data_IF_068901561886
#
_entry.id   IF_068901561886
#
_cell.length_a   1.000
_cell.length_b   1.000
_cell.length_c   1.000
_cell.angle_alpha   90.00
_cell.angle_beta   90.00
_cell.angle_gamma   90.00
#
_symmetry.space_group_name_H-M   'P 1'
#
loop_
_entity.id
_entity.type
_entity.pdbx_description
1 polymer ?
#
# COMPACT_ATOMS: atom_id res chain seq x y z
N UNK A 1 -9.78 27.58 7.01
CA UNK A 1 -10.06 28.05 5.83
C UNK A 1 -10.35 27.01 4.77
N UNK A 2 -11.49 27.33 4.42
CA UNK A 2 -12.72 26.17 3.67
C UNK A 2 -12.93 26.81 2.30
N UNK A 3 -11.90 27.55 1.62
CA UNK A 3 -11.85 28.46 0.33
C UNK A 3 -11.87 27.55 -0.41
N UNK A 4 -10.79 26.40 -0.61
CA UNK A 4 -11.02 25.67 -1.65
C UNK A 4 -12.32 24.55 -2.25
N UNK A 5 -12.80 24.27 -0.99
CA UNK A 5 -13.99 23.17 -1.47
C UNK A 5 -14.98 24.03 -1.49
N UNK A 6 -15.14 24.98 -0.98
CA UNK A 6 -16.60 25.97 -0.78
C UNK A 6 -16.78 26.72 -2.70
N UNK A 7 -15.19 27.35 -3.19
CA UNK A 7 -15.20 27.55 -4.22
C UNK A 7 -15.38 26.50 -5.67
N UNK A 8 -14.88 24.94 -5.32
CA UNK A 8 -15.07 24.48 -6.26
C UNK A 8 -16.53 23.60 -5.85
N UNK A 9 -17.56 23.66 -5.02
CA UNK A 9 -19.17 23.48 -4.89
C UNK A 9 -19.60 24.45 -6.17
N UNK A 10 -19.28 25.94 -5.89
CA UNK A 10 -20.07 26.99 -6.72
C UNK A 10 -19.48 26.92 -7.82
N UNK A 11 -17.95 26.53 -8.51
CA UNK A 11 -17.44 26.71 -9.87
C UNK A 11 -18.58 25.33 -10.37
N UNK A 12 -18.70 24.18 -9.88
CA UNK A 12 -18.69 22.90 -10.56
C UNK A 12 -20.59 22.68 -10.73
N UNK A 13 -21.52 23.54 -9.50
CA UNK A 13 -22.72 22.86 -9.00
C UNK A 13 -22.34 21.70 -8.57
N UNK A 14 -21.90 21.51 -7.82
CA UNK A 14 -21.35 20.16 -7.11
C UNK A 14 -22.67 19.92 -6.05
N UNK A 15 -23.51 18.94 -6.21
CA UNK A 15 -24.56 18.60 -5.24
C UNK A 15 -24.63 18.11 -4.32
N UNK A 16 -23.15 16.90 -4.20
CA UNK A 16 -23.05 16.03 -3.44
C UNK A 16 -21.27 16.04 -2.72
N UNK A 17 -21.26 16.22 -1.25
CA UNK A 17 -20.16 16.15 -1.14
C UNK A 17 -20.04 14.68 -0.03
N UNK A 18 -18.99 14.16 -0.76
CA UNK A 18 -18.73 12.77 0.03
C UNK A 18 -17.42 12.39 1.08
N UNK A 19 -18.15 12.37 1.67
CA UNK A 19 -16.89 12.33 2.63
C UNK A 19 -15.96 11.11 3.15
N UNK A 20 -14.52 11.10 3.02
CA UNK A 20 -13.95 9.98 3.01
C UNK A 20 -13.23 9.55 3.97
N UNK A 21 -13.10 8.51 5.11
CA UNK A 21 -11.66 8.18 5.59
C UNK A 21 -11.37 6.87 5.45
N UNK A 22 -10.34 6.09 6.29
CA UNK A 22 -9.63 4.72 5.82
C UNK A 22 -9.44 4.20 7.41
N UNK A 23 -10.64 3.02 6.95
CA UNK A 23 -10.47 1.82 8.52
C UNK A 23 -9.21 1.33 8.74
N UNK A 24 -8.75 0.65 10.12
CA UNK A 24 -7.75 0.12 10.29
C UNK A 24 -6.70 -1.09 9.53
N UNK A 25 -8.49 -1.50 8.40
CA UNK A 25 -7.67 -2.46 7.93
C UNK A 25 -7.57 -1.84 6.39
N UNK A 26 -7.23 -0.73 5.83
CA UNK A 26 -7.01 -0.13 4.51
C UNK A 26 -8.08 0.35 3.39
N UNK A 27 -9.18 -0.18 4.38
CA UNK A 27 -10.17 0.19 2.97
C UNK A 27 -10.65 1.62 3.44
N UNK A 28 -10.91 2.51 2.55
CA UNK A 28 -11.81 3.75 2.34
C UNK A 28 -13.31 3.74 2.22
N UNK A 29 -13.84 4.05 3.33
CA UNK A 29 -15.10 4.15 3.48
C UNK A 29 -15.75 5.48 3.49
N UNK A 30 -17.21 5.52 2.86
CA UNK A 30 -17.64 7.15 2.84
C UNK A 30 -19.02 6.93 3.35
N UNK A 31 -19.25 8.99 3.63
CA UNK A 31 -20.48 9.13 3.82
C UNK A 31 -20.80 10.39 2.96
N UNK A 32 -22.31 10.14 2.18
CA UNK A 32 -22.58 11.28 1.16
C UNK A 32 -23.46 12.01 1.54
N UNK A 33 -23.66 13.49 1.84
CA UNK A 33 -24.48 14.60 2.22
C UNK A 33 -24.56 15.38 1.33
N UNK A 34 -25.71 16.44 1.28
CA UNK A 34 -25.89 17.72 0.42
C UNK A 34 -24.89 18.37 0.63
N UNK A 35 -24.50 18.72 -0.74
CA UNK A 35 -23.70 20.23 -0.87
C UNK A 35 -24.11 21.25 0.04
N UNK A 36 -25.46 21.68 -0.32
CA UNK A 36 -25.73 22.87 0.80
C UNK A 36 -25.75 22.90 2.41
N UNK A 37 -25.64 21.46 2.50
CA UNK A 37 -25.37 22.09 3.77
C UNK A 37 -23.56 21.42 4.23
N UNK A 38 -22.90 22.09 3.51
CA UNK A 38 -21.50 22.75 3.81
C UNK A 38 -21.17 23.47 3.87
N UNK A 39 -20.99 24.26 5.10
CA UNK A 39 -20.44 25.83 5.51
C UNK A 39 -18.99 26.11 5.86
N UNK A 40 -18.79 27.02 6.28
CA UNK A 40 -17.49 27.24 7.07
C UNK A 40 -17.65 26.54 8.52
N UNK A 41 -18.54 26.10 8.90
CA UNK A 41 -19.62 25.63 10.56
C UNK A 41 -18.91 24.25 10.61
N UNK A 42 -19.26 23.72 9.66
CA UNK A 42 -18.81 22.56 9.10
C UNK A 42 -18.00 22.17 8.81
N UNK A 43 -16.85 22.75 8.56
CA UNK A 43 -15.16 22.19 8.39
C UNK A 43 -14.66 22.43 10.06
N UNK A 44 -15.41 23.20 10.78
CA UNK A 44 -15.03 23.29 12.15
C UNK A 44 -15.65 21.85 13.36
N UNK A 45 -16.92 21.94 12.64
CA UNK A 45 -17.94 20.91 13.64
C UNK A 45 -17.60 19.29 13.05
N UNK A 46 -17.74 19.49 11.99
CA UNK A 46 -17.62 18.32 11.15
C UNK A 46 -18.58 17.61 10.86
N UNK A 47 -19.06 15.98 10.50
CA UNK A 47 -20.01 15.21 10.89
C UNK A 47 -20.18 14.12 11.69
N UNK A 48 -20.76 13.72 12.44
CA UNK A 48 -21.45 12.65 13.01
C UNK A 48 -21.56 11.58 12.13
N UNK A 49 -20.90 10.49 12.89
CA UNK A 49 -21.26 8.92 12.17
C UNK A 49 -20.97 7.84 13.34
N UNK A 50 -21.88 6.46 13.04
CA UNK A 50 -21.30 5.53 14.10
C UNK A 50 -20.30 4.63 13.58
N UNK A 51 -19.24 4.95 14.93
CA UNK A 51 -17.71 4.33 14.41
C UNK A 51 -17.91 2.80 14.95
N UNK A 52 -19.31 2.58 15.70
CA UNK A 52 -19.27 0.88 16.14
C UNK A 52 -19.33 0.37 15.08
N UNK A 53 -19.94 0.18 13.59
CA UNK A 53 -19.85 -0.64 12.66
C UNK A 53 -18.35 -0.23 11.81
N UNK A 54 -17.42 0.26 12.30
CA UNK A 54 -15.76 -0.46 12.16
C UNK A 54 -15.03 -1.49 12.93
N UNK A 55 -14.65 -2.41 12.38
CA UNK A 55 -14.03 -3.40 13.04
C UNK A 55 -12.58 -3.11 13.67
N UNK A 56 -12.50 -3.02 14.64
CA UNK A 56 -11.26 -2.80 15.56
C UNK A 56 -11.58 -1.40 15.93
N UNK A 57 -12.27 -0.70 15.48
CA UNK A 57 -12.80 0.53 16.83
C UNK A 57 -13.48 0.71 17.51
N UNK A 58 -14.82 1.37 18.07
CA UNK A 58 -15.14 1.38 19.33
C UNK A 58 -16.42 0.51 19.70
N UNK A 59 -16.63 0.23 20.63
CA UNK A 59 -17.93 -0.26 21.02
C UNK A 59 -19.40 0.39 20.94
N UNK A 60 -20.64 -0.99 20.93
CA UNK A 60 -21.65 -0.45 20.72
C UNK A 60 -21.95 0.59 22.11
N UNK A 61 -21.81 0.77 23.16
CA UNK A 61 -21.56 1.65 24.08
C UNK A 61 -20.31 2.76 23.93
N UNK A 62 -19.90 3.17 23.07
CA UNK A 62 -19.27 4.64 23.39
C UNK A 62 -19.47 4.86 21.39
N UNK A 63 -19.79 4.72 20.68
CA UNK A 63 -20.37 4.66 19.07
C UNK A 63 -19.80 5.66 18.59
N UNK A 64 -20.37 7.04 18.53
CA UNK A 64 -20.19 8.24 18.03
C UNK A 64 -18.91 8.79 17.86
N UNK A 65 -18.95 9.07 16.50
CA UNK A 65 -17.64 9.95 16.23
C UNK A 65 -18.11 11.04 15.31
N UNK A 66 -16.58 11.89 15.16
CA UNK A 66 -17.12 12.55 14.37
C UNK A 66 -15.89 12.49 12.85
N UNK A 67 -16.31 13.33 11.67
CA UNK A 67 -15.79 13.23 9.92
C UNK A 67 -15.40 14.39 10.09
N UNK A 68 -14.03 15.04 10.09
CA UNK A 68 -13.67 16.36 9.97
C UNK A 68 -13.38 16.43 8.63
N UNK A 69 -13.39 17.18 7.59
CA UNK A 69 -13.27 17.16 6.74
C UNK A 69 -11.60 17.96 6.55
N UNK A 70 -10.93 18.23 5.58
CA UNK A 70 -9.92 18.43 5.19
C UNK A 70 -9.81 19.19 3.95
N UNK A 71 -9.99 20.40 3.84
CA UNK A 71 -10.23 21.41 2.62
C UNK A 71 -9.36 21.78 1.66
N UNK A 72 -8.10 20.85 1.58
CA UNK A 72 -6.65 20.86 0.70
C UNK A 72 -7.10 19.57 0.43
N UNK A 73 -7.77 18.37 0.65
CA UNK A 73 -7.86 17.54 0.07
C UNK A 73 -9.39 17.23 -1.25
N UNK A 74 -9.84 18.11 -1.08
CA UNK A 74 -10.77 18.06 -2.30
C UNK A 74 -10.76 17.92 -3.68
N UNK A 75 -11.46 16.96 -4.29
CA UNK A 75 -11.30 16.79 -6.05
C UNK A 75 -12.82 16.28 -6.46
N UNK A 76 -13.03 16.51 -7.55
CA UNK A 76 -14.51 15.64 -7.64
C UNK A 76 -14.47 14.98 -8.52
N UNK A 77 -15.10 14.26 -8.02
CA UNK A 77 -15.12 12.53 -8.34
C UNK A 77 -15.74 12.29 -9.85
N UNK A 78 -14.52 11.65 -10.33
CA UNK A 78 -15.07 11.52 -11.99
C UNK A 78 -15.94 10.05 -12.59
N UNK A 79 -16.14 9.51 -11.65
CA UNK A 79 -17.31 8.74 -12.16
C UNK A 79 -18.75 8.74 -11.55
N UNK A 80 -19.18 9.86 -10.97
CA UNK A 80 -20.48 10.06 -10.37
C UNK A 80 -21.44 10.17 -11.78
N UNK A 81 -22.54 10.04 -11.84
CA UNK A 81 -23.06 11.09 -12.78
C UNK A 81 -23.91 12.58 -12.06
N UNK A 82 -24.39 12.30 -10.79
CA UNK A 82 -24.31 14.16 -10.29
C UNK A 82 -22.66 14.47 -9.97
N UNK A 83 -22.85 16.07 -10.33
CA UNK A 83 -21.74 16.49 -9.76
C UNK A 83 -21.15 15.85 -8.37
N UNK A 84 -20.19 15.41 -7.96
CA UNK A 84 -20.08 14.98 -6.71
C UNK A 84 -18.37 15.04 -6.30
N UNK A 85 -18.52 15.68 -5.03
CA UNK A 85 -16.84 16.53 -4.62
C UNK A 85 -16.34 15.63 -3.40
N UNK A 86 -15.34 14.99 -3.31
CA UNK A 86 -14.62 13.98 -2.43
C UNK A 86 -13.73 14.78 -2.01
N UNK A 87 -14.12 14.67 -0.71
CA UNK A 87 -13.42 15.30 0.86
C UNK A 87 -12.87 14.41 1.69
N UNK A 88 -11.44 14.33 2.51
CA UNK A 88 -10.94 13.29 3.05
C UNK A 88 -11.29 13.73 4.70
N UNK A 89 -11.41 12.76 5.61
CA UNK A 89 -12.16 13.27 6.82
C UNK A 89 -10.51 12.31 7.67
N UNK A 90 -10.35 13.46 8.79
CA UNK A 90 -9.91 13.11 9.99
C UNK A 90 -10.68 12.36 11.07
N UNK A 91 -10.55 11.50 11.97
CA UNK A 91 -11.57 10.56 12.57
C UNK A 91 -11.15 11.49 14.11
N UNK A 92 -12.00 11.98 14.54
CA UNK A 92 -12.54 12.87 15.68
C UNK A 92 -13.03 12.01 16.77
N UNK A 93 -12.31 12.03 18.09
CA UNK A 93 -13.20 11.85 19.13
C UNK A 93 -14.05 12.71 20.22
N UNK A 94 -15.44 12.80 20.40
CA UNK A 94 -15.96 13.80 20.38
C UNK A 94 -16.27 14.46 21.71
N UNK A 95 -16.07 13.68 22.88
CA UNK A 95 -14.86 13.80 24.38
C UNK A 95 -14.16 14.43 24.40
N UNK A 96 -12.62 14.12 23.29
CA UNK A 96 -11.44 15.19 23.55
C UNK A 96 -11.39 15.80 22.06
N UNK A 97 -12.42 15.95 21.42
CA UNK A 97 -11.95 16.69 19.90
C UNK A 97 -10.64 16.54 19.27
N UNK A 98 -10.22 15.71 20.13
CA UNK A 98 -8.41 14.85 19.30
C UNK A 98 -8.52 14.02 18.56
N UNK A 99 -7.77 13.69 17.41
CA UNK A 99 -7.68 12.90 16.42
C UNK A 99 -7.68 11.58 16.97
N UNK A 100 -8.72 10.51 16.38
CA UNK A 100 -8.70 9.19 17.05
C UNK A 100 -7.83 8.32 16.89
N UNK A 101 -7.30 7.71 18.10
CA UNK A 101 -6.11 6.66 18.34
C UNK A 101 -6.15 5.63 17.19
N UNK A 102 -7.03 5.11 16.99
CA UNK A 102 -7.26 4.02 15.92
C UNK A 102 -7.63 4.53 14.25
N UNK A 103 -7.24 5.67 13.94
CA UNK A 103 -7.26 6.87 12.89
C UNK A 103 -5.99 5.98 12.04
N UNK A 104 -6.13 5.52 10.90
CA UNK A 104 -4.80 5.43 10.84
C UNK A 104 -4.24 6.77 9.68
N UNK A 105 -5.05 7.54 9.68
CA UNK A 105 -4.77 9.18 8.84
C UNK A 105 -4.10 9.93 10.26
N UNK A 106 -4.99 10.08 11.15
CA UNK A 106 -4.66 10.83 12.41
C UNK A 106 -3.25 10.14 12.76
N UNK A 107 -2.50 9.03 12.56
CA UNK A 107 -1.39 8.24 13.14
C UNK A 107 -0.32 9.12 12.04
N UNK A 108 -0.82 8.77 10.71
CA UNK A 108 0.11 9.20 10.00
C UNK A 108 0.18 10.58 10.20
N UNK A 109 -0.25 11.81 10.16
CA UNK A 109 0.03 13.00 10.46
C UNK A 109 0.81 12.61 12.06
N UNK A 110 0.38 12.00 13.31
CA UNK A 110 1.75 12.33 14.41
C UNK A 110 2.62 11.49 13.77
N UNK A 111 2.76 10.65 13.10
CA UNK A 111 4.48 10.47 12.65
C UNK A 111 5.23 11.44 11.63
N UNK A 112 4.46 12.52 10.68
CA UNK A 112 5.21 13.87 10.19
C UNK A 112 5.47 14.42 11.67
N UNK A 113 4.64 15.08 12.27
CA UNK A 113 4.79 15.64 13.53
C UNK A 113 6.18 15.02 14.11
N UNK A 114 5.90 13.75 14.52
CA UNK A 114 7.09 13.27 15.17
C UNK A 114 8.23 13.14 14.85
N UNK A 115 8.13 13.04 13.49
CA UNK A 115 10.17 13.79 12.74
C UNK A 115 10.06 15.35 12.59
N UNK A 116 9.64 15.96 12.69
CA UNK A 116 9.49 17.07 12.72
C UNK A 116 10.11 17.76 14.37
N UNK A 117 9.60 16.88 15.33
CA UNK A 117 9.98 17.29 16.74
C UNK A 117 11.34 17.03 16.82
N UNK A 118 11.56 15.45 16.48
CA UNK A 118 13.11 14.97 16.66
C UNK A 118 14.33 15.93 16.40
N UNK A 119 14.02 16.78 14.97
CA UNK A 119 14.90 18.07 14.49
C UNK A 119 16.10 17.38 13.69
N UNK A 120 15.42 16.22 13.05
CA UNK A 120 16.51 15.46 11.80
C UNK A 120 16.09 15.64 10.71
N UNK A 121 14.51 15.92 10.66
CA UNK A 121 13.83 16.46 9.43
C UNK A 121 12.33 17.35 9.89
N UNK A 122 12.06 17.85 8.55
CA UNK A 122 10.97 18.57 8.45
C UNK A 122 9.80 17.79 7.64
N UNK A 123 10.63 17.18 6.44
CA UNK A 123 9.47 16.83 5.56
C UNK A 123 10.08 14.80 5.34
N UNK A 124 9.03 14.42 5.30
CA UNK A 124 9.34 13.03 4.62
C UNK A 124 8.48 12.39 3.66
N UNK A 125 9.85 12.29 1.89
CA UNK A 125 8.71 12.22 1.03
C UNK A 125 8.54 10.50 1.09
N UNK A 126 7.60 10.34 0.14
CA UNK A 126 7.52 8.55 0.31
C UNK A 126 6.80 8.29 -1.41
N UNK A 127 7.26 7.05 -2.10
CA UNK A 127 6.49 7.08 -3.26
C UNK A 127 6.75 6.01 -3.65
N UNK A 128 5.19 5.03 -3.44
CA UNK A 128 4.89 4.17 -3.76
C UNK A 128 4.45 3.51 -5.04
N UNK A 129 4.86 2.39 -5.80
CA UNK A 129 4.64 1.55 -6.92
C UNK A 129 3.86 0.87 -6.55
N UNK A 130 2.53 0.95 -6.08
CA UNK A 130 1.72 -0.36 -6.35
C UNK A 130 1.76 -0.92 -7.53
N UNK A 131 2.03 -2.32 -7.94
CA UNK A 131 1.43 -3.10 -8.61
C UNK A 131 0.12 -4.02 -8.46
N UNK A 132 -0.69 -3.89 -10.10
CA UNK A 132 -2.32 -4.51 -9.90
C UNK A 132 -2.03 -5.83 -11.14
N UNK A 133 -3.37 -5.94 -10.71
CA UNK A 133 -3.85 -7.03 -11.78
C UNK A 133 -5.33 -6.94 -12.62
N UNK A 134 -5.02 -6.67 -14.04
CA UNK A 134 -7.01 -6.35 -14.63
C UNK A 134 -6.85 -8.37 -15.23
N UNK A 135 -8.32 -8.40 -14.55
CA UNK A 135 -8.85 -9.77 -15.05
C UNK A 135 -10.05 -9.46 -15.84
N UNK A 136 -10.49 -10.51 -16.53
CA UNK A 136 -12.02 -10.48 -17.39
C UNK A 136 -12.97 -10.61 -16.02
N UNK A 137 -12.79 -11.70 -15.72
CA UNK A 137 -13.70 -12.19 -14.61
C UNK A 137 -13.23 -13.19 -13.40
N UNK A 138 -13.52 -13.38 -12.50
CA UNK A 138 -12.56 -14.12 -11.30
C UNK A 138 -14.17 -14.36 -10.43
N UNK A 139 -14.18 -15.92 -10.09
CA UNK A 139 -14.91 -16.75 -9.76
C UNK A 139 -14.20 -17.23 -8.14
N UNK A 140 -15.24 -17.13 -6.83
CA UNK A 140 -14.73 -17.81 -5.88
C UNK A 140 -15.74 -18.02 -4.71
N UNK A 141 -15.27 -19.42 -4.18
CA UNK A 141 -16.13 -19.87 -3.29
C UNK A 141 -15.62 -20.55 -1.65
N UNK A 142 -15.10 -20.37 -0.75
CA UNK A 142 -15.02 -21.40 0.73
C UNK A 142 -15.98 -21.55 1.44
N UNK A 143 -16.91 -22.32 1.50
CA UNK A 143 -18.27 -23.37 1.97
C UNK A 143 -17.95 -24.76 2.46
N UNK A 144 -19.00 -24.71 3.09
CA UNK A 144 -19.23 -26.38 2.81
C UNK A 144 -19.26 -27.03 2.32
N UNK A 145 -19.69 -26.34 1.03
CA UNK A 145 -20.22 -27.61 -0.56
C UNK A 145 -18.28 -27.15 -1.27
N UNK A 146 -17.35 -26.53 -0.59
CA UNK A 146 -16.04 -26.74 -0.89
C UNK A 146 -15.34 -25.47 -1.37
N UNK A 147 -14.22 -25.22 -1.57
CA UNK A 147 -12.89 -24.05 -1.91
C UNK A 147 -12.63 -23.93 -3.05
N UNK A 148 -12.70 -22.81 -3.83
CA UNK A 148 -12.16 -22.86 -4.81
C UNK A 148 -11.37 -21.18 -5.44
N UNK A 149 -11.15 -20.91 -6.52
CA UNK A 149 -10.77 -20.08 -7.51
C UNK A 149 -10.92 -20.09 -8.67
N UNK A 150 -11.51 -19.32 -9.59
CA UNK A 150 -11.14 -19.39 -11.23
C UNK A 150 -11.10 -17.91 -11.61
N UNK A 151 -10.08 -17.39 -11.80
CA UNK A 151 -9.68 -16.15 -12.84
C UNK A 151 -9.16 -16.47 -14.55
N UNK A 152 -10.44 -15.90 -15.49
CA UNK A 152 -10.39 -15.59 -16.51
C UNK A 152 -9.39 -14.22 -16.84
N UNK A 153 -8.69 -14.30 -17.77
CA UNK A 153 -7.78 -13.37 -18.57
C UNK A 153 -7.59 -13.88 -20.41
N UNK A 154 -7.84 -12.91 -20.88
CA UNK A 154 -7.68 -12.97 -22.39
C UNK A 154 -6.00 -12.92 -22.78
N UNK A 155 -5.32 -12.57 -21.81
CA UNK A 155 -3.69 -12.40 -21.73
C UNK A 155 -3.02 -13.79 -21.23
N UNK A 156 -3.88 -14.33 -20.29
CA UNK A 156 -3.73 -15.74 -19.62
C UNK A 156 -2.62 -16.52 -20.17
N UNK A 157 -1.71 -17.13 -20.12
CA UNK A 157 -1.12 -18.11 -21.31
C UNK A 157 -1.54 -19.62 -20.56
N UNK A 158 -2.78 -20.04 -20.64
CA UNK A 158 -3.82 -20.70 -20.03
C UNK A 158 -5.18 -20.61 -20.83
N UNK A 159 -4.91 -18.96 -22.12
CA UNK A 159 -6.39 -19.08 -22.62
C UNK A 159 -5.82 -19.26 -24.28
N UNK A 160 -4.56 -19.78 -24.55
CA UNK A 160 -4.03 -20.57 -25.68
C UNK A 160 -4.77 -20.94 -26.58
N UNK A 161 -5.50 -22.09 -26.09
CA UNK A 161 -6.60 -23.28 -27.09
C UNK A 161 -8.24 -22.32 -26.54
N UNK A 162 -8.25 -21.51 -25.83
CA UNK A 162 -10.03 -21.10 -25.68
C UNK A 162 -10.50 -20.65 -26.89
N UNK A 163 -11.83 -21.47 -26.80
CA UNK A 163 -12.84 -20.44 -27.49
C UNK A 163 -13.44 -19.70 -27.13
N UNK A 164 -13.27 -18.49 -27.78
CA UNK A 164 -14.36 -17.08 -28.03
C UNK A 164 -14.77 -17.12 -29.18
N UNK A 165 -16.01 -16.29 -28.96
CA UNK A 165 -17.04 -15.53 -29.75
C UNK A 165 -16.14 -14.48 -30.77
N UNK A 166 -15.94 -14.85 -31.98
CA UNK A 166 -15.13 -13.84 -32.86
C UNK A 166 -13.52 -14.40 -33.12
N UNK A 167 -13.43 -15.87 -32.39
CA UNK A 167 -12.07 -16.40 -32.53
C UNK A 167 -11.00 -16.06 -31.67
N UNK A 168 -10.40 -16.93 -31.58
CA UNK A 168 -8.68 -16.79 -30.59
C UNK A 168 -7.54 -16.31 -31.62
N UNK A 169 -7.50 -14.97 -30.99
CA UNK A 169 -6.12 -13.91 -32.15
C UNK A 169 -4.67 -14.36 -31.47
N UNK A 170 -4.39 -15.23 -30.61
CA UNK A 170 -3.04 -15.88 -30.11
C UNK A 170 -2.08 -14.60 -29.56
N UNK A 171 -2.28 -13.60 -29.68
CA UNK A 171 -1.33 -12.56 -29.13
C UNK A 171 -1.22 -12.77 -27.45
N UNK A 172 -0.21 -13.17 -27.11
CA UNK A 172 -0.60 -12.98 -25.46
C UNK A 172 0.99 -12.94 -25.10
N UNK A 173 1.15 -12.64 -23.51
CA UNK A 173 2.71 -12.77 -22.94
C UNK A 173 2.73 -13.82 -22.51
N UNK A 174 3.88 -14.41 -22.60
CA UNK A 174 3.89 -15.97 -22.05
C UNK A 174 4.15 -15.65 -20.85
N UNK A 175 4.32 -17.09 -19.80
CA UNK A 175 4.78 -17.15 -17.83
C UNK A 175 5.92 -15.86 -17.55
N UNK A 176 6.03 -14.91 -17.01
CA UNK A 176 7.18 -14.25 -16.97
C UNK A 176 7.16 -12.97 -17.95
N UNK A 177 6.19 -12.72 -18.91
CA UNK A 177 6.77 -12.40 -20.40
C UNK A 177 5.95 -10.89 -20.66
N UNK A 178 5.31 -10.52 -19.74
CA UNK A 178 4.38 -9.29 -20.06
C UNK A 178 5.15 -8.07 -19.90
N UNK A 179 6.40 -7.73 -19.53
CA UNK A 179 7.22 -6.89 -19.27
C UNK A 179 7.65 -6.19 -20.68
N UNK A 180 7.00 -5.27 -20.51
CA UNK A 180 7.25 -4.03 -21.81
C UNK A 180 6.74 -4.94 -23.39
N UNK A 181 6.32 -5.80 -23.87
CA UNK A 181 5.64 -5.99 -25.24
C UNK A 181 4.91 -4.50 -25.53
N UNK A 182 4.49 -4.61 -27.17
CA UNK A 182 3.88 -3.68 -27.52
C UNK A 182 2.51 -4.51 -27.82
N UNK A 183 1.53 -3.57 -28.23
CA UNK A 183 -0.02 -4.10 -28.91
C UNK A 183 0.21 -4.50 -30.05
N UNK A 184 -0.32 -5.39 -30.40
CA UNK A 184 -1.04 -6.57 -29.87
C UNK A 184 -0.82 -7.65 -28.63
N UNK A 185 0.20 -7.63 -28.13
CA UNK A 185 0.42 -8.78 -26.99
C UNK A 185 -0.19 -7.95 -25.59
N UNK A 186 0.25 -6.55 -25.69
CA UNK A 186 -0.04 -6.10 -24.68
C UNK A 186 -1.66 -4.99 -25.02
N UNK A 187 -2.37 -5.64 -24.00
CA UNK A 187 -3.93 -5.64 -24.34
C UNK A 187 -4.50 -4.54 -23.53
N UNK A 188 -3.59 -4.45 -22.45
CA UNK A 188 -4.42 -3.08 -21.48
C UNK A 188 -3.47 -2.32 -21.78
N UNK A 189 -3.06 -0.97 -22.96
CA UNK A 189 -2.58 -0.13 -22.97
C UNK A 189 -3.66 0.91 -23.30
N UNK A 190 -4.78 1.21 -23.64
CA UNK A 190 -5.62 1.79 -23.44
C UNK A 190 -6.29 2.10 -22.02
N UNK A 191 -6.60 1.12 -21.41
CA UNK A 191 -7.05 0.85 -20.32
C UNK A 191 -5.89 1.44 -19.39
N UNK A 192 -4.91 1.23 -19.39
CA UNK A 192 -3.63 1.91 -18.50
C UNK A 192 -3.98 3.80 -18.96
N UNK A 193 -3.93 4.06 -20.14
CA UNK A 193 -3.89 5.43 -20.57
C UNK A 193 -5.06 6.25 -20.00
N UNK A 194 -6.18 5.51 -19.94
CA UNK A 194 -7.67 6.17 -19.46
C UNK A 194 -7.01 5.98 -17.50
N UNK A 195 -6.25 5.38 -17.09
CA UNK A 195 -6.29 5.60 -15.45
C UNK A 195 -5.44 6.49 -15.49
N UNK A 196 -4.38 6.62 -16.11
CA UNK A 196 -3.25 7.95 -16.58
C UNK A 196 -3.84 9.02 -16.15
N UNK A 197 -4.79 9.26 -17.28
CA UNK A 197 -5.56 10.43 -17.32
C UNK A 197 -6.60 10.51 -16.54
N UNK A 198 -7.75 10.03 -15.85
CA UNK A 198 -8.24 9.90 -14.84
C UNK A 198 -7.77 10.45 -13.22
N UNK A 199 -6.35 9.96 -13.23
CA UNK A 199 -5.58 10.25 -12.40
C UNK A 199 -4.77 11.63 -12.41
N UNK A 200 -4.17 12.00 -13.49
CA UNK A 200 -4.27 13.56 -13.94
C UNK A 200 -5.43 14.50 -13.99
N UNK A 201 -6.73 14.07 -13.96
CA UNK A 201 -7.68 15.12 -14.20
C UNK A 201 -7.98 15.06 -12.58
N UNK A 202 -7.61 14.14 -11.61
CA UNK A 202 -7.63 14.24 -10.00
C UNK A 202 -6.53 15.23 -9.28
N UNK A 203 -5.25 15.62 -10.12
CA UNK A 203 -4.42 15.83 -9.29
C UNK A 203 -2.67 15.42 -9.19
N UNK A 204 -2.60 14.04 -9.91
CA UNK A 204 -1.94 13.43 -9.46
C UNK A 204 -1.16 13.05 -11.04
N UNK A 205 0.69 13.45 -10.43
CA UNK A 205 1.48 13.73 -11.69
C UNK A 205 1.94 12.18 -11.54
N UNK A 206 1.16 11.91 -13.17
CA UNK A 206 1.90 10.29 -13.26
C UNK A 206 3.17 10.63 -14.70
N UNK A 207 4.00 9.54 -14.27
CA UNK A 207 5.65 9.49 -14.25
C UNK A 207 5.67 8.25 -15.33
N UNK A 208 4.78 7.08 -15.45
CA UNK A 208 5.04 6.23 -16.34
C UNK A 208 3.68 5.43 -15.76
N UNK A 209 3.32 4.94 -17.60
CA UNK A 209 2.66 3.18 -17.25
C UNK A 209 3.25 1.80 -17.56
N UNK A 210 3.23 1.09 -17.22
CA UNK A 210 3.56 -0.19 -18.20
C UNK A 210 2.71 -1.59 -17.64
N UNK A 211 2.81 -2.40 -18.44
CA UNK A 211 2.78 -4.03 -17.91
C UNK A 211 3.75 -4.48 -17.61
N UNK A 212 3.57 -5.32 -16.56
CA UNK A 212 4.31 -5.79 -15.35
C UNK A 212 4.55 -7.01 -15.73
N UNK A 213 5.42 -7.79 -15.09
CA UNK A 213 6.09 -9.31 -15.39
C UNK A 213 5.09 -10.43 -15.81
N UNK A 214 4.58 -10.18 -14.67
CA UNK A 214 3.00 -11.40 -14.97
C UNK A 214 2.45 -11.41 -16.13
N UNK A 215 2.17 -12.81 -17.05
CA UNK A 215 1.45 -13.15 -18.08
C UNK A 215 -0.12 -12.81 -18.31
N UNK A 216 -1.06 -12.45 -16.98
CA UNK A 216 -2.29 -12.66 -17.20
C UNK A 216 -2.54 -11.00 -16.53
N UNK A 217 -2.14 -10.14 -17.07
CA UNK A 217 -2.64 -8.36 -17.23
C UNK A 217 -2.27 -7.88 -15.73
N UNK A 218 -0.74 -7.81 -14.96
CA UNK A 218 -0.29 -7.32 -14.30
C UNK A 218 0.21 -6.31 -15.06
N UNK A 219 0.31 -4.97 -14.12
CA UNK A 219 0.32 -3.56 -14.73
C UNK A 219 1.06 -2.99 -13.68
N UNK A 220 1.42 -1.82 -13.76
CA UNK A 220 2.02 -0.58 -12.74
C UNK A 220 1.94 0.82 -13.26
N UNK A 221 1.51 1.70 -12.78
CA UNK A 221 1.62 3.07 -12.50
C UNK A 221 2.27 3.95 -11.42
N UNK A 222 3.05 4.54 -11.81
CA UNK A 222 4.16 5.22 -11.46
C UNK A 222 3.88 6.57 -11.57
N UNK A 223 3.82 7.18 -10.13
CA UNK A 223 3.21 8.71 -9.42
C UNK A 223 4.11 9.18 -9.18
N UNK A 224 3.93 10.61 -9.21
CA UNK A 224 5.39 11.07 -8.68
C UNK A 224 4.95 10.89 -6.92
N UNK A 225 6.05 11.18 -6.00
CA UNK A 225 5.84 11.14 -4.85
C UNK A 225 6.02 12.36 -3.84
N UNK A 226 5.06 11.95 -2.93
CA UNK A 226 4.63 13.37 -1.95
C UNK A 226 4.83 13.25 -0.69
N UNK A 227 4.38 14.16 0.39
CA UNK A 227 4.83 13.92 1.81
C UNK A 227 4.14 12.40 2.17
N UNK A 228 4.11 12.62 3.44
CA UNK A 228 3.74 10.89 3.84
C UNK A 228 2.32 10.46 3.86
N UNK A 229 2.05 11.90 4.44
CA UNK A 229 0.14 11.70 4.68
C UNK A 229 -0.19 11.74 3.17
N UNK A 230 0.26 12.58 2.43
CA UNK A 230 -0.87 13.05 1.43
C UNK A 230 -0.15 12.04 0.11
N UNK A 231 0.59 11.42 0.37
CA UNK A 231 0.87 9.99 -0.60
C UNK A 231 0.07 9.15 0.08
N UNK A 232 -0.26 8.80 0.96
CA UNK A 232 -1.20 8.22 1.45
C UNK A 232 -2.48 7.85 1.38
N UNK A 233 -2.91 9.32 1.26
CA UNK A 233 -3.87 9.61 0.48
C UNK A 233 -4.25 9.32 -0.89
N UNK A 234 -2.88 9.49 -1.76
CA UNK A 234 -2.60 9.54 -3.62
C UNK A 234 -3.40 8.14 -3.78
N UNK A 235 -2.66 7.00 -2.91
CA UNK A 235 -2.51 5.67 -2.59
C UNK A 235 -4.01 5.54 -2.74
N UNK A 236 -4.60 5.89 -1.85
CA UNK A 236 -6.53 5.46 -2.02
C UNK A 236 -7.21 5.68 -2.92
N UNK A 237 -6.90 6.65 -3.73
CA UNK A 237 -7.32 7.79 -4.11
C UNK A 237 -6.85 6.80 -5.78
N UNK A 238 -5.51 6.34 -5.72
CA UNK A 238 -5.32 5.14 -6.83
C UNK A 238 -6.18 4.07 -6.99
N UNK A 239 -5.96 3.36 -6.02
CA UNK A 239 -6.82 2.63 -6.18
C UNK A 239 -8.22 2.35 -6.44
N UNK A 240 -8.96 3.28 -5.83
CA UNK A 240 -10.11 4.01 -6.28
C UNK A 240 -10.44 4.20 -7.92
N UNK A 241 -9.72 4.97 -8.63
CA UNK A 241 -9.62 5.08 -10.02
C UNK A 241 -9.53 3.71 -10.51
N UNK A 242 -8.41 3.31 -10.55
CA UNK A 242 -7.99 1.63 -11.18
C UNK A 242 -9.03 0.50 -10.91
N UNK A 243 -9.41 0.32 -9.90
CA UNK A 243 -10.61 -0.10 -9.70
C UNK A 243 -12.78 0.28 -10.75
N UNK A 244 -12.48 1.57 -10.83
CA UNK A 244 -13.38 2.38 -11.58
C UNK A 244 -13.50 1.94 -12.87
N UNK A 245 -12.10 2.82 -13.45
CA UNK A 245 -11.82 2.45 -14.44
C UNK A 245 -12.12 1.18 -15.06
N UNK A 246 -11.22 0.20 -14.26
CA UNK A 246 -11.10 -1.05 -15.06
C UNK A 246 -12.76 -2.07 -15.17
N UNK A 247 -13.44 -1.44 -13.72
CA UNK A 247 -14.90 -1.92 -14.07
C UNK A 247 -16.15 -0.49 -15.54
N UNK A 248 -14.88 0.12 -15.34
CA UNK A 248 -15.89 1.33 -16.81
C UNK A 248 -15.81 0.25 -17.99
N UNK A 249 -14.40 -0.43 -18.39
CA UNK A 249 -14.51 -1.27 -18.92
C UNK A 249 -14.57 -2.77 -19.24
N UNK A 250 -15.09 -3.32 -18.54
CA UNK A 250 -15.93 -4.60 -17.84
C UNK A 250 -15.50 -5.26 -17.67
N UNK A 251 -14.30 -4.94 -16.64
CA UNK A 251 -12.78 -5.88 -16.65
C UNK A 251 -12.77 -5.72 -15.05
N UNK A 252 -12.47 -6.34 -14.32
CA UNK A 252 -11.97 -6.29 -12.86
C UNK A 252 -10.72 -6.29 -12.26
N UNK A 253 -10.84 -4.98 -11.43
CA UNK A 253 -8.82 -4.82 -11.12
C UNK A 253 -8.92 -5.48 -9.78
N UNK A 254 -7.51 -6.01 -9.26
CA UNK A 254 -7.09 -6.39 -8.07
C UNK A 254 -5.65 -5.77 -7.63
N UNK A 255 -5.12 -5.22 -6.11
CA UNK A 255 -3.83 -4.83 -5.74
C UNK A 255 -3.37 -6.18 -5.03
N UNK A 256 -4.22 -7.37 -5.21
CA UNK A 256 -3.78 -8.52 -4.59
C UNK A 256 -2.22 -8.62 -4.29
N UNK A 257 -1.41 -9.53 -3.71
CA UNK A 257 -0.27 -9.75 -3.73
C UNK A 257 0.22 -10.86 -4.48
N UNK A 258 -0.91 -11.67 -5.22
CA UNK A 258 -0.28 -13.03 -5.50
C UNK A 258 -1.60 -13.66 -5.85
N UNK A 259 -2.90 -12.89 -6.96
CA UNK A 259 -3.32 -13.42 -7.36
C UNK A 259 -3.60 -14.96 -8.23
N UNK A 260 -2.37 -15.06 -9.14
CA UNK A 260 -1.95 -15.92 -10.01
C UNK A 260 -0.41 -16.79 -9.44
N UNK A 261 -1.24 -18.15 -9.46
CA UNK A 261 -0.02 -19.35 -8.56
C UNK A 261 1.12 -19.34 -9.72
N UNK A 262 2.48 -19.49 -9.68
CA UNK A 262 3.48 -19.58 -10.37
C UNK A 262 3.73 -18.44 -11.55
N UNK A 263 4.04 -17.26 -10.93
CA UNK A 263 3.88 -16.54 -11.59
C UNK A 263 4.20 -14.81 -11.04
N UNK A 264 4.79 -13.55 -11.52
CA UNK A 264 4.56 -12.83 -10.51
C UNK A 264 3.82 -12.55 -9.77
N UNK A 265 3.96 -11.95 -9.06
CA UNK A 265 2.78 -11.38 -8.05
C UNK A 265 2.87 -9.42 -7.39
N UNK A 266 1.84 -8.70 -7.40
CA UNK A 266 2.21 -7.56 -6.80
C UNK A 266 2.78 -6.81 -5.48
N UNK A 267 3.82 -6.13 -6.00
CA UNK A 267 4.15 -5.44 -4.68
C UNK A 267 4.08 -3.94 -4.72
N UNK A 268 4.18 -3.03 -3.39
CA UNK A 268 4.29 -1.93 -3.62
C UNK A 268 5.70 -1.45 -3.07
N UNK A 269 6.60 -1.14 -4.24
CA UNK A 269 7.99 -0.57 -3.40
C UNK A 269 8.00 1.04 -3.24
N UNK A 270 8.01 0.98 -2.05
CA UNK A 270 7.85 2.39 -1.22
C UNK A 270 9.15 2.82 -1.32
N UNK A 271 9.68 3.78 -2.10
CA UNK A 271 10.72 4.96 -2.33
C UNK A 271 10.51 6.11 -1.11
N UNK A 272 11.79 6.31 -0.38
CA UNK A 272 11.57 6.96 1.08
C UNK A 272 12.76 7.45 0.74
N UNK A 273 12.87 8.91 1.38
CA UNK A 273 13.77 10.66 1.86
C UNK A 273 12.93 11.05 3.01
N UNK A 274 13.66 11.56 3.73
CA UNK A 274 13.36 12.49 4.84
C UNK A 274 14.62 13.99 4.77
N UNK A 275 14.17 15.49 4.55
CA UNK A 275 14.95 16.38 4.05
C UNK A 275 14.44 17.30 5.40
N UNK A 276 15.49 18.33 5.16
CA UNK A 276 15.28 19.14 6.50
C UNK A 276 15.89 20.56 5.67
N UNK A 277 15.26 21.74 5.97
CA UNK A 277 15.77 22.69 5.24
C UNK A 277 15.97 22.85 3.34
N UNK A 278 15.06 22.00 2.77
CA UNK A 278 14.57 21.90 1.44
C UNK A 278 15.93 21.41 1.31
N UNK A 279 16.78 20.28 1.83
CA UNK A 279 18.21 19.31 2.08
C UNK A 279 17.42 18.33 2.36
N UNK A 280 18.05 17.05 1.25
CA UNK A 280 18.38 15.53 1.38
C UNK A 280 18.88 14.83 2.30
N UNK A 281 18.30 14.55 3.05
CA UNK A 281 18.94 13.92 4.30
C UNK A 281 19.78 13.18 4.14
N UNK A 282 19.47 11.77 2.96
CA UNK A 282 20.28 10.56 2.87
C UNK A 282 20.70 10.51 1.75
N UNK A 283 21.35 12.24 1.24
CA UNK A 283 22.35 12.04 -0.13
C UNK A 283 23.45 12.29 1.13
N UNK A 284 24.53 11.59 0.73
CA UNK A 284 25.96 11.50 1.35
C UNK A 284 27.60 10.78 0.39
N UNK A 285 28.55 11.09 1.31
CA UNK A 285 29.19 10.55 0.88
C UNK A 285 29.92 8.51 1.18
N UNK A 286 28.70 7.98 1.45
CA UNK A 286 28.83 6.61 2.23
C UNK A 286 28.59 5.80 0.78
N UNK A 287 27.99 4.34 1.29
CA UNK A 287 27.69 3.68 -0.07
C UNK A 287 26.56 4.15 -1.16
N UNK A 288 26.96 3.80 -2.39
CA UNK A 288 26.33 4.05 -3.51
C UNK A 288 25.36 5.98 -3.16
N UNK A 289 26.49 6.95 -2.39
CA UNK A 289 26.32 8.00 -2.76
C UNK A 289 24.94 8.35 -1.32
N UNK A 290 24.67 7.65 -0.22
CA UNK A 290 24.34 7.79 0.91
C UNK A 290 24.73 8.44 1.50
N UNK A 291 23.77 8.96 2.82
CA UNK A 291 24.72 9.69 4.24
C UNK A 291 24.70 7.97 5.37
N UNK A 292 25.04 8.90 6.05
CA UNK A 292 25.26 8.11 7.27
C UNK A 292 23.90 7.35 8.11
N UNK A 293 23.52 8.45 7.80
CA UNK A 293 22.00 8.99 8.45
C UNK A 293 21.32 8.08 8.17
N UNK A 294 21.49 7.76 6.47
CA UNK A 294 20.19 6.58 5.86
C UNK A 294 20.46 5.63 5.65
N UNK A 295 22.37 5.34 5.86
CA UNK A 295 22.86 3.51 6.51
C UNK A 295 22.05 3.47 7.67
N UNK A 296 21.40 4.21 8.86
CA UNK A 296 21.21 4.04 10.19
C UNK A 296 19.51 3.76 10.30
N UNK A 297 18.78 4.43 9.32
CA UNK A 297 17.55 4.22 9.22
C UNK A 297 17.55 3.01 8.57
N UNK A 298 18.31 2.72 7.45
CA UNK A 298 18.24 1.19 6.48
C UNK A 298 18.18 0.16 7.82
N UNK A 299 19.72 0.51 8.99
CA UNK A 299 19.84 -0.02 10.19
C UNK A 299 18.49 -0.47 10.81
N UNK A 300 17.47 0.54 10.90
CA UNK A 300 16.34 0.43 11.46
C UNK A 300 14.89 -0.43 11.39
N UNK A 301 14.69 -0.12 9.80
CA UNK A 301 14.11 -1.35 8.63
C UNK A 301 14.48 -2.33 8.67
N UNK A 302 15.79 -3.00 8.92
CA UNK A 302 16.47 -4.06 8.72
C UNK A 302 16.02 -4.55 10.50
N UNK A 303 16.24 -3.74 11.35
CA UNK A 303 16.16 -4.74 12.65
C UNK A 303 14.45 -4.66 12.89
N UNK A 304 13.56 -3.75 12.46
CA UNK A 304 12.07 -4.04 12.74
C UNK A 304 11.46 -5.03 12.14
N UNK A 305 11.96 -5.41 10.65
CA UNK A 305 11.30 -5.49 9.70
C UNK A 305 10.29 -6.76 10.00
N UNK A 306 10.07 -7.63 10.83
CA UNK A 306 9.50 -8.78 11.14
C UNK A 306 8.44 -7.89 11.69
N UNK A 307 8.47 -6.80 12.35
CA UNK A 307 7.19 -6.67 13.06
C UNK A 307 6.54 -5.07 12.37
N UNK A 308 7.48 -4.98 11.39
CA UNK A 308 6.99 -4.17 9.73
C UNK A 308 5.90 -4.81 9.13
N UNK A 309 6.62 -5.94 8.96
CA UNK A 309 5.75 -6.86 8.14
C UNK A 309 4.22 -6.87 8.20
N UNK A 310 3.95 -6.76 9.49
CA UNK A 310 2.21 -7.09 10.32
C UNK A 310 1.57 -5.65 9.52
N UNK A 311 2.25 -4.67 8.99
CA UNK A 311 1.26 -3.66 8.48
C UNK A 311 1.94 -3.37 7.08
N UNK A 312 3.03 -3.46 6.84
CA UNK A 312 3.73 -3.13 5.01
C UNK A 312 2.95 -4.72 4.54
N UNK A 313 3.00 -6.03 4.98
CA UNK A 313 2.30 -7.30 3.82
C UNK A 313 1.05 -7.45 4.61
N UNK A 314 -0.21 -6.73 5.76
CA UNK A 314 -0.85 -6.69 6.30
C UNK A 314 -2.20 -7.97 5.65
N UNK A 315 -1.70 -9.01 4.80
CA UNK A 315 -2.42 -9.86 5.00
C UNK A 315 -2.15 -11.67 4.69
N UNK A 316 -2.83 -12.25 4.92
CA UNK A 316 -2.45 -13.80 4.32
C UNK A 316 -1.94 -14.32 3.35
N UNK A 317 -2.21 -13.58 2.29
CA UNK A 317 -1.90 -13.78 0.49
C UNK A 317 -0.48 -13.17 0.26
N UNK A 318 -0.20 -12.00 0.85
CA UNK A 318 1.49 -11.27 0.72
C UNK A 318 2.22 -12.62 1.22
N UNK A 319 2.25 -13.37 2.01
CA UNK A 319 2.93 -14.66 2.36
C UNK A 319 3.22 -15.67 1.43
N UNK A 320 2.18 -15.62 0.30
CA UNK A 320 2.48 -16.18 -0.64
C UNK A 320 3.33 -15.16 -2.11
N UNK A 321 3.51 -13.90 -1.70
CA UNK A 321 4.27 -13.58 -2.57
C UNK A 321 5.78 -13.39 -2.20
N UNK A 322 6.06 -13.38 -1.17
CA UNK A 322 7.20 -13.24 -0.10
C UNK A 322 7.58 -14.71 0.05
N UNK A 323 7.70 -15.71 -1.43
CA UNK A 323 8.71 -16.67 -1.51
C UNK A 323 9.52 -16.64 -2.73
N UNK A 324 10.73 -17.47 -2.19
CA UNK A 324 12.16 -17.39 -3.23
C UNK A 324 11.73 -17.65 -4.50
N UNK A 325 12.03 -17.24 -5.69
CA UNK A 325 11.93 -17.46 -6.98
C UNK A 325 10.97 -16.28 -7.88
N UNK A 326 10.86 -15.44 -7.47
CA UNK A 326 9.64 -14.59 -7.94
C UNK A 326 9.79 -12.84 -7.99
N UNK A 327 11.42 -13.02 -8.12
CA UNK A 327 11.91 -11.07 -7.97
C UNK A 327 11.30 -10.62 -6.30
N UNK A 328 10.57 -11.78 -5.12
CA UNK A 328 10.41 -11.74 -4.12
C UNK A 328 11.46 -11.05 -3.12
N UNK A 329 11.43 -10.21 -2.29
CA UNK A 329 12.91 -9.37 -1.70
C UNK A 329 12.51 -10.44 0.16
N UNK A 330 12.72 -11.11 0.09
CA UNK A 330 12.95 -12.27 1.45
C UNK A 330 14.19 -12.05 2.07
N UNK A 331 15.14 -12.17 1.58
CA UNK A 331 16.35 -11.49 2.55
C UNK A 331 16.20 -10.30 2.69
N UNK A 332 16.73 -10.04 3.87
CA UNK A 332 16.78 -8.45 4.29
C UNK A 332 18.60 -7.67 4.25
N UNK A 333 18.67 -7.50 3.02
CA UNK A 333 20.03 -6.98 2.74
C UNK A 333 19.70 -5.73 1.96
N UNK A 334 20.67 -5.08 2.34
CA UNK A 334 20.77 -3.67 1.07
C UNK A 334 21.76 -3.39 -0.01
N UNK A 335 21.35 -3.17 -0.98
CA UNK A 335 22.38 -3.36 -2.00
C UNK A 335 22.04 -2.06 -3.36
N UNK A 336 23.15 -1.38 -4.07
CA UNK A 336 22.70 -0.60 -4.88
C UNK A 336 22.83 -1.61 -6.40
N UNK A 337 21.46 -1.09 -6.64
CA UNK A 337 21.15 -1.89 -8.09
C UNK A 337 20.40 -3.13 -8.24
N UNK A 338 20.35 -3.92 -7.09
CA UNK A 338 20.25 -5.48 -7.02
C UNK A 338 19.13 -5.50 -6.39
N UNK A 339 17.97 -6.49 -7.23
CA UNK A 339 17.01 -6.37 -7.37
C UNK A 339 16.27 -8.02 -6.53
N UNK A 340 17.11 -8.48 -6.30
CA UNK A 340 16.90 -9.77 -5.31
C UNK A 340 17.30 -9.12 -3.58
N UNK A 341 17.62 -7.88 -3.41
CA UNK A 341 17.40 -7.39 -1.86
C UNK A 341 16.23 -6.69 -1.85
N UNK A 342 15.96 -6.97 -0.07
CA UNK A 342 14.78 -6.25 -0.02
C UNK A 342 14.94 -4.68 0.13
N UNK A 343 15.97 -4.44 0.04
CA UNK A 343 16.15 -2.72 0.14
C UNK A 343 16.91 -2.73 -0.91
N UNK A 344 16.56 -1.89 -1.80
CA UNK A 344 17.15 -1.34 -3.21
C UNK A 344 17.28 -0.08 -2.71
N UNK A 345 18.92 0.30 -3.20
CA UNK A 345 19.08 2.14 -3.26
C UNK A 345 19.03 2.05 -5.33
N UNK A 346 18.08 3.35 -5.72
CA UNK A 346 17.97 3.39 -6.82
C UNK A 346 18.96 4.08 -7.10
N UNK A 347 19.73 4.06 -8.79
CA UNK A 347 20.63 4.80 -9.53
C UNK A 347 20.29 6.14 -9.78
N UNK A 348 21.03 7.22 -8.70
CA UNK A 348 20.70 8.43 -9.47
C UNK A 348 21.51 9.03 -9.22
N UNK A 349 21.71 10.10 -10.62
CA UNK A 349 22.85 11.47 -10.65
C UNK A 349 22.90 12.68 -9.66
N UNK A 350 21.80 12.45 -8.92
CA UNK A 350 21.65 14.13 -8.42
C UNK A 350 21.25 13.58 -6.58
N UNK A 351 21.46 14.32 -5.90
CA UNK A 351 21.78 14.36 -4.70
C UNK A 351 20.48 14.43 -4.09
N UNK A 352 19.34 15.12 -4.89
CA UNK A 352 17.89 15.22 -4.36
C UNK A 352 17.43 14.16 -5.16
N UNK A 353 17.71 13.02 -5.95
CA UNK A 353 17.30 12.08 -6.19
C UNK A 353 17.51 10.66 -5.25
N UNK A 354 18.25 10.68 -4.23
CA UNK A 354 18.70 10.00 -3.09
C UNK A 354 18.00 9.55 -2.28
N UNK A 355 17.71 8.18 -1.99
CA UNK A 355 16.46 7.88 -1.66
C UNK A 355 16.42 6.02 -1.50
N UNK A 356 16.05 5.39 -0.01
CA UNK A 356 15.91 4.11 -0.78
C UNK A 356 14.57 3.65 -0.62
N UNK A 357 14.64 2.12 -1.30
CA UNK A 357 13.55 1.68 -1.79
C UNK A 357 13.20 0.27 -1.21
N UNK A 358 12.45 0.44 -0.36
CA UNK A 358 11.66 -1.21 0.06
C UNK A 358 10.73 -1.72 -0.68
N UNK A 359 10.85 -2.80 -0.87
CA UNK A 359 10.63 -3.74 -1.98
C UNK A 359 9.45 -4.94 -1.41
N UNK A 360 9.99 -4.77 0.42
CA UNK A 360 9.12 -5.74 0.67
C UNK A 360 7.42 -5.55 0.67
N UNK A 361 6.90 -4.51 0.66
CA UNK A 361 5.24 -4.08 0.94
C UNK A 361 4.99 -4.65 -0.01
N UNK A 362 3.85 -4.80 0.20
CA UNK A 362 2.83 -4.99 -0.86
C UNK A 362 1.22 -3.81 -0.60
N UNK A 363 0.38 -3.91 -1.87
CA UNK A 363 -0.61 -3.49 -2.03
C UNK A 363 -1.62 -3.11 -0.56
N UNK A 364 -1.73 -4.58 -0.13
CA UNK A 364 -2.74 -4.35 0.78
C UNK A 364 -2.82 -3.81 2.22
N UNK A 365 -1.60 -3.06 2.05
CA UNK A 365 -1.13 -2.19 3.38
C UNK A 365 -2.42 -1.29 3.69
N UNK A 366 -2.83 -1.50 4.43
CA UNK A 366 -3.31 0.30 4.86
C UNK A 366 -1.76 1.58 4.41
N UNK A 367 -2.02 2.10 3.46
CA UNK A 367 -1.00 3.42 3.11
C UNK A 367 -0.46 3.97 4.42
N UNK A 368 -1.33 4.74 4.89
CA UNK A 368 -1.03 5.87 6.42
C UNK A 368 0.16 4.68 7.40
N UNK A 369 -0.90 3.37 7.40
CA UNK A 369 -0.06 2.69 9.21
C UNK A 369 1.39 2.25 8.25
N UNK A 370 1.66 1.82 6.91
CA UNK A 370 2.66 1.23 6.49
C UNK A 370 3.60 2.30 6.56
N UNK A 371 3.73 3.65 5.69
CA UNK A 371 4.70 4.69 5.86
C UNK A 371 4.77 5.25 7.36
N UNK A 372 3.80 5.29 8.30
CA UNK A 372 4.26 5.61 9.38
C UNK A 372 4.82 4.61 9.85
N UNK A 373 4.66 3.51 10.07
CA UNK A 373 5.74 2.37 10.71
C UNK A 373 7.07 2.04 10.23
N UNK A 374 6.82 2.63 8.33
CA UNK A 374 8.59 2.88 8.08
C UNK A 374 9.16 3.46 9.06
N UNK A 375 8.84 4.70 8.95
CA UNK A 375 9.47 6.30 9.35
C UNK A 375 9.64 6.05 10.45
N UNK A 376 8.75 5.26 11.75
CA UNK A 376 9.52 5.38 12.89
C UNK A 376 10.21 4.12 13.24
N UNK A 377 10.44 2.74 12.24
CA UNK A 377 11.46 2.27 12.20
C UNK A 377 12.79 2.71 12.05
N UNK A 378 12.78 3.78 10.64
CA UNK A 378 13.89 4.16 10.70
C UNK A 378 13.98 5.13 11.20
N UNK A 379 13.74 5.83 12.21
CA UNK A 379 13.99 7.08 13.29
C UNK A 379 14.83 6.33 14.11
N UNK A 380 14.36 5.09 15.08
CA UNK A 380 14.68 4.02 15.59
C UNK A 380 15.92 3.84 15.39
N UNK A 381 16.14 3.53 14.16
CA UNK A 381 17.44 3.33 13.49
C UNK A 381 18.20 4.21 13.09
N UNK A 382 18.18 5.26 13.62
CA UNK A 382 18.62 6.89 13.31
C UNK A 382 19.23 6.98 14.98
N UNK A 383 18.17 6.90 15.45
CA UNK A 383 18.57 7.12 17.42
C UNK A 383 19.64 6.49 17.67
N UNK A 384 19.08 5.29 17.37
CA UNK A 384 20.12 4.47 18.23
C UNK A 384 21.08 3.77 17.09
N UNK A 385 22.19 4.46 16.25
CA UNK A 385 23.03 4.41 15.41
C UNK A 385 23.57 3.23 14.98
N UNK A 386 22.40 2.21 14.45
CA UNK A 386 21.88 0.73 14.10
C UNK A 386 22.46 0.52 12.56
N UNK A 387 23.95 0.19 12.27
CA UNK A 387 24.35 0.09 11.37
C UNK A 387 23.88 -1.42 10.48
N UNK A 388 23.54 -1.45 9.37
CA UNK A 388 22.44 -2.17 8.60
C UNK A 388 23.53 -3.60 8.29
N UNK A 389 25.28 -2.92 8.83
CA UNK A 389 26.18 -4.40 8.28
C UNK A 389 26.48 -3.79 6.92
N UNK A 390 27.20 -4.84 6.05
CA UNK A 390 28.17 -4.47 4.60
C UNK A 390 26.82 -4.51 4.04
N UNK A 391 26.47 -4.23 2.69
CA UNK A 391 25.92 -4.17 1.40
C UNK A 391 26.16 -6.06 0.52
N UNK A 392 25.37 -6.34 0.11
CA UNK A 392 25.48 -7.43 -0.36
C UNK A 392 25.10 -7.45 -2.06
N UNK A 393 26.36 -7.02 -2.58
CA UNK A 393 25.75 -6.66 -3.94
C UNK A 393 25.85 -8.52 -5.14
N UNK A 394 25.90 -9.47 -4.53
CA UNK A 394 26.01 -11.11 -4.73
C UNK A 394 24.18 -11.00 -4.89
N UNK A 395 24.53 -12.18 -6.22
CA UNK A 395 22.87 -12.25 -6.00
C UNK A 395 22.56 -12.84 -5.58
N UNK A 396 21.38 -13.01 -4.70
CA UNK A 396 21.21 -13.39 -3.38
C UNK A 396 20.57 -14.78 -3.70
N UNK A 397 19.72 -14.88 -4.28
CA UNK A 397 19.27 -16.32 -5.13
C UNK A 397 19.83 -17.16 -4.89
N UNK A 398 21.49 -16.89 -5.41
CA UNK A 398 22.39 -17.93 -5.58
C UNK A 398 23.41 -18.08 -4.06
N UNK A 399 23.10 -17.72 -3.17
CA UNK A 399 24.18 -17.47 -1.89
C UNK A 399 24.09 -19.15 -1.70
N UNK A 400 25.35 -19.58 -1.24
CA UNK A 400 24.96 -21.09 -0.64
C UNK A 400 24.58 -21.06 0.81
N UNK A 401 24.03 -22.35 0.84
CA UNK A 401 22.82 -22.46 1.58
C UNK A 401 23.33 -22.03 3.47
N UNK A 402 24.36 -22.13 3.33
CA UNK A 402 25.56 -21.48 4.69
C UNK A 402 25.62 -20.13 4.82
N UNK A 403 25.76 -19.53 3.71
CA UNK A 403 25.55 -17.98 3.84
C UNK A 403 24.61 -17.11 3.56
N UNK A 404 23.06 -17.77 3.34
CA UNK A 404 22.03 -17.22 3.30
C UNK A 404 21.59 -17.71 4.84
N UNK A 405 21.95 -18.39 6.08
CA UNK A 405 21.10 -18.80 6.93
C UNK A 405 21.43 -17.29 7.62
N UNK A 406 22.73 -16.80 7.58
CA UNK A 406 23.30 -15.82 8.14
C UNK A 406 22.45 -14.20 7.92
N UNK A 407 21.72 -14.45 6.70
CA UNK A 407 20.88 -13.05 6.67
C UNK A 407 19.48 -13.26 6.69
N UNK A 408 19.28 -12.12 7.97
CA UNK A 408 18.02 -11.72 8.38
C UNK A 408 17.00 -12.05 7.76
N UNK A 409 15.48 -12.34 7.82
CA UNK A 409 14.66 -12.52 6.80
C UNK A 409 13.54 -11.90 7.39
N UNK A 410 12.26 -11.29 6.32
CA UNK A 410 11.24 -10.99 6.61
C UNK A 410 10.57 -12.34 7.66
N UNK A 411 9.31 -11.58 7.73
CA UNK A 411 8.45 -12.43 8.02
C UNK A 411 7.49 -13.44 7.13
N UNK A 412 7.62 -15.12 7.68
CA UNK A 412 6.78 -16.40 6.32
C UNK A 412 5.52 -16.23 6.25
N UNK A 413 5.16 -15.66 7.55
CA UNK A 413 3.58 -15.80 7.77
C UNK A 413 2.70 -14.77 8.34
N UNK A 414 1.97 -14.16 7.85
CA UNK A 414 1.26 -13.10 8.79
C UNK A 414 1.11 -13.55 10.13
N UNK A 415 0.84 -14.83 11.03
CA UNK A 415 0.93 -15.08 12.11
C UNK A 415 2.32 -14.52 13.15
N UNK A 416 3.90 -14.84 12.16
CA UNK A 416 4.56 -14.68 12.81
C UNK A 416 5.11 -12.67 13.05
N UNK A 417 4.52 -12.24 11.90
CA UNK A 417 4.93 -11.13 11.59
C UNK A 417 4.18 -10.50 12.72
N UNK A 418 2.38 -10.33 13.31
CA UNK A 418 1.57 -10.43 14.33
C UNK A 418 2.41 -10.98 15.58
N UNK A 419 3.09 -12.06 16.26
CA UNK A 419 4.01 -12.01 16.85
C UNK A 419 5.37 -11.14 17.12
N UNK A 420 5.99 -10.77 16.16
CA UNK A 420 6.83 -9.62 15.93
C UNK A 420 6.51 -8.63 16.18
N UNK A 421 5.75 -7.96 15.68
CA UNK A 421 4.97 -7.00 16.15
C UNK A 421 4.59 -6.75 17.80
N UNK A 422 3.86 -8.27 18.38
CA UNK A 422 3.95 -7.87 19.70
C UNK A 422 4.68 -7.40 20.50
N UNK A 423 6.54 -8.19 20.18
CA UNK A 423 7.06 -8.49 20.96
C UNK A 423 7.78 -7.08 20.72
N UNK A 424 8.35 -6.58 19.49
CA UNK A 424 9.16 -5.47 19.17
C UNK A 424 8.15 -4.10 18.50
N UNK A 425 7.27 -3.56 19.28
CA UNK A 425 6.55 -2.34 18.97
C UNK A 425 6.95 -1.01 19.81
N UNK A 426 7.62 -1.10 20.63
CA UNK A 426 8.12 -0.01 21.00
C UNK A 426 8.98 1.23 20.22
N UNK A 427 9.32 1.05 18.87
CA UNK A 427 10.15 2.20 18.10
C UNK A 427 8.57 2.27 17.47
N UNK A 428 7.41 2.35 17.58
CA UNK A 428 6.33 2.37 17.03
C UNK A 428 5.52 3.64 18.02
N UNK A 429 5.40 2.88 19.00
CA UNK A 429 5.13 4.13 20.19
C UNK A 429 5.70 5.47 20.86
N UNK A 430 6.73 5.17 20.60
CA UNK A 430 8.33 6.55 20.76
C UNK A 430 6.69 8.09 19.50
N UNK A 431 6.85 8.69 20.70
CA UNK A 431 6.47 9.67 20.88
C UNK A 431 5.10 10.17 20.47
N UNK A 432 4.39 8.55 21.02
CA UNK A 432 2.53 8.49 20.84
C UNK A 432 2.49 8.32 19.59
N UNK A 433 2.88 7.85 18.64
CA UNK A 433 2.69 7.82 17.46
C UNK A 433 1.78 6.71 16.97
N UNK A 434 2.08 5.72 17.60
CA UNK A 434 0.97 4.29 17.87
C UNK A 434 0.92 4.74 19.15
N UNK A 435 0.07 4.22 19.64
CA UNK A 435 -0.71 3.76 20.90
C UNK A 435 -0.70 1.71 20.99
N UNK A 436 -0.33 1.36 22.46
CA UNK A 436 -0.72 -0.24 22.12
C UNK A 436 -2.13 -0.60 22.10
N UNK A 437 -2.82 0.36 22.76
CA UNK A 437 -4.49 0.05 22.52
C UNK A 437 -4.81 -0.29 21.21
N UNK A 438 -4.04 0.73 20.00
CA UNK A 438 -4.27 0.72 18.42
C UNK A 438 -3.54 -0.59 18.16
N UNK A 439 -2.26 -0.78 18.43
CA UNK A 439 -1.73 -2.03 18.05
C UNK A 439 -2.42 -3.20 18.41
N UNK A 440 -2.75 -3.68 19.92
CA UNK A 440 -3.43 -4.92 20.08
C UNK A 440 -4.66 -4.67 19.22
N UNK A 441 -5.46 -3.18 19.18
CA UNK A 441 -6.93 -3.93 18.55
C UNK A 441 -6.50 -4.34 17.21
N UNK A 442 -5.36 -3.91 16.57
CA UNK A 442 -4.96 -3.94 15.14
C UNK A 442 -4.42 -5.45 14.82
N UNK A 443 -3.55 -6.60 16.17
CA UNK A 443 -2.82 -7.59 15.98
C UNK A 443 -4.58 -8.56 15.92
N UNK A 444 -5.17 -7.95 17.28
CA UNK A 444 -6.54 -8.84 16.91
C UNK A 444 -7.40 -9.34 16.12
N UNK A 445 -7.46 -7.98 15.29
CA UNK A 445 -8.52 -7.74 13.95
C UNK A 445 -7.80 -8.81 13.00
N UNK A 446 -6.23 -8.63 12.97
CA UNK A 446 -5.81 -9.58 11.84
C UNK A 446 -5.24 -11.20 12.06
N UNK A 447 -5.72 -11.64 13.51
CA UNK A 447 -5.51 -12.14 13.90
C UNK A 447 -6.99 -13.39 12.97
N UNK A 448 -7.70 -12.61 13.03
CA UNK A 448 -9.31 -13.27 12.42
C UNK A 448 -8.69 -13.85 10.95
N UNK A 449 -8.34 -12.72 10.37
CA UNK A 449 -7.87 -13.64 8.96
C UNK A 449 -7.22 -15.01 9.10
N UNK A 450 -5.87 -14.83 9.88
CA UNK A 450 -5.25 -15.66 10.28
C UNK A 450 -5.97 -17.10 10.86
N UNK A 451 -6.58 -17.14 11.23
CA UNK A 451 -7.39 -18.27 12.49
C UNK A 451 -8.68 -18.19 10.75
N UNK A 452 -9.05 -17.37 9.65
CA UNK A 452 -10.00 -17.86 9.26
C UNK A 452 -9.39 -18.85 7.69
N UNK A 453 -8.45 -18.15 7.33
CA UNK A 453 -7.53 -18.87 6.82
C UNK A 453 -6.98 -20.60 6.90
N UNK A 454 -6.94 -20.27 8.84
CA UNK A 454 -5.97 -21.68 9.17
C UNK A 454 -7.40 -22.62 9.31
N UNK A 455 -8.52 -22.14 9.46
CA UNK A 455 -10.01 -23.02 9.71
C UNK A 455 -10.16 -23.44 8.16
N UNK A 456 -9.83 -23.02 7.06
CA UNK A 456 -10.18 -23.17 5.33
C UNK A 456 -9.27 -24.03 4.49
N UNK A 457 -9.87 -25.25 4.76
CA UNK A 457 -9.26 -26.44 3.67
C UNK A 457 -9.17 -26.04 2.39
N UNK A 458 -7.39 -26.59 1.92
CA UNK A 458 -6.96 -25.48 0.69
C UNK A 458 -6.93 -26.38 -0.67
N UNK A 459 -7.25 -26.69 -1.66
CA UNK A 459 -7.14 -27.46 -2.81
C UNK A 459 -6.48 -28.08 -2.65
N UNK A 460 -5.13 -27.96 -2.58
CA UNK A 460 -3.62 -28.71 -2.92
C UNK A 460 -3.78 -29.96 -1.71
N UNK A 461 -4.21 -29.58 -0.44
CA UNK A 461 -4.45 -30.79 0.43
C UNK A 461 -5.13 -32.29 0.09
N UNK A 462 -5.90 -32.00 -0.67
CA UNK A 462 -6.34 -33.28 -1.30
C UNK A 462 -5.32 -33.80 -2.02
N UNK A 463 -4.84 -33.07 -3.04
CA UNK A 463 -3.43 -33.68 -3.72
C UNK A 463 -2.58 -34.79 -2.75
N UNK A 464 -2.36 -33.77 -1.74
CA UNK A 464 -1.36 -34.84 -0.87
C UNK A 464 -1.64 -35.66 0.48
N UNK A 465 -2.61 -35.33 0.59
CA UNK A 465 -3.39 -35.87 1.64
C UNK A 465 -5.29 -37.00 1.45
N UNK A 466 -5.74 -36.61 0.72
CA UNK A 466 -6.91 -37.39 0.05
C UNK A 466 -7.06 -39.10 -0.01
N UNK A 467 -5.93 -39.73 -0.37
CA UNK A 467 -5.52 -41.14 0.08
C UNK A 467 -4.52 -41.32 0.68
N UNK A 468 -4.45 -40.74 1.97
CA UNK A 468 -3.69 -41.44 2.82
C UNK A 468 -3.60 -42.32 3.65
#
# INVERSE_FOLDING_TARGET
MSTKTLALIEEHDVKWVDLRFTDTIGKEQHVTIPARDVDEEFFENGQMFDGSSMSGWKGINESDMILRPEDGTAFLDPFTEDATLVLRCDVIEPATMQGYDRDPRSIAKRAEAYLQSTGMGDTAFFGPEPEFFIFDEVHWKADPEGAMYRITSEEGAWATDRQVEGGNLAHRPRVKGGYFPVPPVDSFHDIRGAMCNTLEAIGQSVEVHHHEVANAGQNEIGVKFNTLVKKADEVQEMKYVIHNVAHAYGKTATFMPKPVVGDNGSGMHVHQSFWKEGVNQFAGDEYAGLSEMALYYIGGIIKHARALNAFTNASTNSYKRLVPGFEAPVMLAYSARNRSASIRIPYTASPKGKRVELRFPDPTANPYLCFAAMLMAGIDGIKNKIHPGDAMDKNLYDLPPEEGKKVPTVAHSLDQALEALENDRAFLTEGGVFTDDMIDAYIELKREDVDRLRMATHPIEFDMYYSC
#
